data_IF_583455413578
#
_entry.id   IF_583455413578
#
_cell.length_a   1.000
_cell.length_b   1.000
_cell.length_c   1.000
_cell.angle_alpha   90.00
_cell.angle_beta   90.00
_cell.angle_gamma   90.00
#
_symmetry.space_group_name_H-M   'P 1'
#
loop_
_entity.id
_entity.type
_entity.pdbx_description
1 polymer ?
#
# COMPACT_ATOMS: atom_id res chain seq x y z
N UNK A 1 -3.81 20.38 17.45
CA UNK A 1 -3.18 21.59 18.01
C UNK A 1 -1.85 22.05 16.95
N UNK A 2 -0.81 21.32 17.09
CA UNK A 2 0.81 22.42 16.32
C UNK A 2 0.22 22.53 14.83
N UNK A 3 -0.42 21.67 13.81
CA UNK A 3 -0.32 22.06 12.48
C UNK A 3 -1.66 22.62 12.08
N UNK A 4 -2.93 22.36 12.52
CA UNK A 4 -4.11 22.67 12.29
C UNK A 4 -4.66 23.20 12.96
N UNK A 5 -4.13 23.20 14.41
CA UNK A 5 -5.41 24.03 15.13
C UNK A 5 -6.37 23.32 15.73
N UNK A 6 -6.92 24.52 16.92
CA UNK A 6 -8.58 23.76 16.90
C UNK A 6 -9.71 24.49 16.22
N UNK A 7 -9.53 25.54 15.00
CA UNK A 7 -10.41 26.65 14.78
C UNK A 7 -10.95 25.75 13.56
N UNK A 8 -10.65 25.47 12.89
CA UNK A 8 -10.83 24.49 11.63
C UNK A 8 -10.35 23.27 11.62
N UNK A 9 -11.25 22.14 10.51
CA UNK A 9 -11.24 21.10 10.25
C UNK A 9 -9.74 21.00 9.32
N UNK A 10 -9.01 19.77 9.60
CA UNK A 10 -8.27 19.35 8.76
C UNK A 10 -8.77 19.34 7.03
N UNK A 11 -7.45 20.05 6.29
CA UNK A 11 -7.77 19.85 4.86
C UNK A 11 -6.48 19.03 4.44
N UNK A 12 -6.49 18.63 2.83
CA UNK A 12 -5.91 18.15 2.47
C UNK A 12 -4.32 18.85 1.96
N UNK A 13 -4.27 19.98 2.05
CA UNK A 13 -2.90 21.09 1.75
C UNK A 13 -2.18 20.88 3.35
N UNK A 14 -2.72 20.23 4.64
CA UNK A 14 -1.61 20.40 6.01
C UNK A 14 -1.36 18.96 6.34
N UNK A 15 -1.86 18.08 5.28
CA UNK A 15 -1.11 16.58 5.42
C UNK A 15 0.19 16.41 5.05
N UNK A 16 1.35 17.17 4.15
CA UNK A 16 2.71 17.23 3.84
C UNK A 16 3.27 17.50 5.77
N UNK A 17 2.58 18.19 6.08
CA UNK A 17 2.67 18.75 7.43
C UNK A 17 2.81 17.74 8.64
N UNK A 18 1.93 16.45 8.06
CA UNK A 18 1.42 15.87 9.44
C UNK A 18 2.40 14.17 9.68
N UNK A 19 3.69 14.61 9.52
CA UNK A 19 4.39 13.60 9.24
C UNK A 19 4.61 12.34 10.33
N UNK A 20 3.82 12.56 11.51
CA UNK A 20 3.89 11.61 12.38
C UNK A 20 2.19 10.96 12.27
N UNK A 21 1.00 11.46 11.47
CA UNK A 21 -0.07 11.15 11.19
C UNK A 21 0.53 9.94 9.35
N UNK A 22 0.94 10.54 9.00
CA UNK A 22 1.69 9.45 7.74
C UNK A 22 2.44 8.18 7.75
N UNK A 23 3.55 8.14 9.03
CA UNK A 23 3.86 7.21 10.19
C UNK A 23 3.41 6.46 10.79
N UNK A 24 1.82 6.97 11.11
CA UNK A 24 1.01 5.76 11.75
C UNK A 24 0.32 5.21 11.02
N UNK A 25 -0.22 5.83 9.60
CA UNK A 25 -0.88 5.14 8.06
C UNK A 25 -0.25 4.30 7.90
N UNK A 26 1.32 4.00 7.63
CA UNK A 26 2.28 3.45 6.75
C UNK A 26 2.24 2.67 7.69
N UNK A 27 2.38 2.40 8.94
CA UNK A 27 2.37 1.37 10.10
C UNK A 27 1.60 0.45 10.04
N UNK A 28 -0.04 0.94 9.87
CA UNK A 28 -1.15 0.55 9.85
C UNK A 28 -0.67 -0.35 8.89
N UNK A 29 -0.72 0.06 7.68
CA UNK A 29 -0.84 -0.94 6.56
C UNK A 29 0.05 -1.49 6.31
N UNK A 30 1.24 -1.33 6.96
CA UNK A 30 2.66 -2.43 7.33
C UNK A 30 2.13 -3.81 8.07
N UNK A 31 1.23 -3.57 9.04
CA UNK A 31 0.69 -4.57 10.20
C UNK A 31 -0.68 -5.49 9.53
N UNK A 32 -1.65 -4.52 9.10
CA UNK A 32 -2.87 -4.91 8.41
C UNK A 32 -2.95 -4.30 7.07
N UNK A 33 -1.96 -4.91 5.94
CA UNK A 33 -2.76 -4.53 4.33
C UNK A 33 -4.08 -4.93 3.95
N UNK A 34 -4.44 -4.02 3.32
CA UNK A 34 -5.72 -3.79 2.85
C UNK A 34 -6.28 -5.27 2.83
N UNK A 35 -5.37 -6.83 2.11
CA UNK A 35 -5.65 -7.54 2.06
C UNK A 35 -4.27 -8.41 2.12
N UNK A 36 -5.01 -9.21 2.55
CA UNK A 36 -3.33 -10.19 3.41
C UNK A 36 -2.52 -10.69 1.99
N UNK A 37 -3.12 -11.04 0.87
CA UNK A 37 -2.78 -11.39 -0.09
C UNK A 37 -3.12 -10.59 -1.54
N UNK A 38 -3.46 -9.71 -1.45
CA UNK A 38 -3.60 -8.76 -2.28
C UNK A 38 -4.69 -9.41 -3.52
N UNK A 39 -4.86 -8.73 -4.78
CA UNK A 39 -6.17 -8.84 -5.50
C UNK A 39 -4.93 -9.89 -6.32
N UNK A 40 -5.63 -11.15 -6.89
CA UNK A 40 -5.37 -12.69 -8.17
C UNK A 40 -4.67 -11.47 -8.75
N UNK A 41 -3.54 -11.90 -9.49
CA UNK A 41 -2.95 -11.43 -10.11
C UNK A 41 -3.04 -13.20 -11.78
N UNK A 42 -3.08 -12.54 -12.83
CA UNK A 42 -1.91 -13.64 -13.73
C UNK A 42 -1.10 -13.12 -15.07
N UNK A 43 -0.42 -14.66 -15.00
CA UNK A 43 0.94 -14.27 -15.97
C UNK A 43 0.39 -13.92 -17.84
N UNK A 44 0.60 -12.87 -18.28
CA UNK A 44 0.22 -12.76 -19.38
C UNK A 44 0.72 -13.67 -20.30
N UNK A 45 2.16 -13.97 -19.84
CA UNK A 45 3.19 -14.93 -20.86
C UNK A 45 3.78 -15.73 -20.10
N UNK A 46 4.62 -17.12 -20.60
CA UNK A 46 5.09 -17.47 -19.96
C UNK A 46 6.59 -16.64 -19.35
N UNK A 47 6.83 -16.66 -18.14
CA UNK A 47 8.60 -15.49 -17.82
C UNK A 47 9.07 -16.45 -16.67
N UNK A 48 9.91 -16.01 -16.15
CA UNK A 48 11.10 -16.70 -14.87
C UNK A 48 11.11 -15.28 -13.79
N UNK A 49 11.01 -16.03 -12.99
CA UNK A 49 10.79 -15.49 -11.13
C UNK A 49 11.77 -15.99 -10.75
N UNK A 50 12.59 -15.42 -10.05
CA UNK A 50 13.84 -15.76 -9.15
C UNK A 50 14.56 -16.93 -9.54
N UNK A 51 14.63 -17.10 -10.92
CA UNK A 51 15.23 -18.15 -11.10
C UNK A 51 14.10 -19.61 -11.45
N UNK A 52 12.82 -19.25 -11.41
CA UNK A 52 11.76 -20.23 -11.69
C UNK A 52 11.14 -19.86 -13.07
N UNK A 53 10.49 -21.02 -13.97
CA UNK A 53 9.73 -21.11 -14.94
C UNK A 53 8.47 -21.06 -14.79
N UNK A 54 7.63 -20.04 -15.33
CA UNK A 54 6.27 -19.72 -14.49
C UNK A 54 5.89 -19.73 -16.06
N UNK A 55 4.40 -20.69 -16.04
CA UNK A 55 3.62 -21.05 -17.39
C UNK A 55 3.19 -19.60 -17.85
N UNK A 56 2.47 -19.34 -19.22
CA UNK A 56 1.51 -18.07 -19.29
C UNK A 56 -0.01 -18.78 -18.52
N UNK A 57 -0.84 -17.76 -18.02
CA UNK A 57 -2.34 -18.50 -17.78
C UNK A 57 -2.02 -18.34 -15.96
N UNK A 58 -1.05 -18.33 -15.78
CA UNK A 58 -0.66 -18.55 -13.85
C UNK A 58 -0.86 -17.53 -13.26
N UNK A 59 -2.18 -18.03 -12.04
CA UNK A 59 -3.00 -17.28 -11.06
C UNK A 59 -1.15 -17.03 -10.33
N UNK A 60 -1.32 -15.48 -10.03
CA UNK A 60 -0.34 -15.57 -8.76
C UNK A 60 -0.88 -14.69 -7.74
N UNK A 61 -0.26 -14.81 -6.19
CA UNK A 61 -1.09 -14.34 -5.42
C UNK A 61 0.37 -13.40 -4.58
N UNK A 62 0.27 -12.15 -4.41
CA UNK A 62 1.45 -11.25 -3.38
C UNK A 62 1.02 -11.07 -2.01
#
# INVERSE_FOLDING_TARGET
DAVVGRERVLEQSDLPNLKYLEAIVKETLRLYPAGPLLLPHMAKWACTVGGFHVPANTQLFV
#
